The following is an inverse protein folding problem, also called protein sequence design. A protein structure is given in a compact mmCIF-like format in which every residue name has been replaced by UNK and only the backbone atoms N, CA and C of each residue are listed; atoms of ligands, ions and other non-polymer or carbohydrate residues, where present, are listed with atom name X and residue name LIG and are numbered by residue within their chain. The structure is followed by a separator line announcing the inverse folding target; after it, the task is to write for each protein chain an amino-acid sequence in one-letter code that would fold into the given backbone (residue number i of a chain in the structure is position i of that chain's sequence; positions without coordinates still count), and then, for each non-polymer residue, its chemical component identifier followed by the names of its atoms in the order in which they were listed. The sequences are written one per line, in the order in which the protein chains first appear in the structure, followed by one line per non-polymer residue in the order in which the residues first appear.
data_IF_921160314984
#
_entry.id   IF_921160314984
#
_cell.length_a   1.000
_cell.length_b   1.000
_cell.length_c   1.000
_cell.angle_alpha   90.00
_cell.angle_beta   90.00
_cell.angle_gamma   90.00
#
_symmetry.space_group_name_H-M   'P 1'
#
loop_
_entity.id
_entity.type
_entity.pdbx_description
1 polymer ?
#
# COMPACT_ATOMS: atom_id res chain seq x y z
N UNK A 1 9.72 0.87 9.86
CA UNK A 1 9.20 -0.53 10.60
C UNK A 1 9.33 -0.19 12.08
N UNK A 2 9.85 0.75 12.92
CA UNK A 2 9.67 0.42 14.23
C UNK A 2 8.59 1.41 14.82
N UNK A 3 7.14 1.73 14.43
CA UNK A 3 6.18 2.26 14.58
C UNK A 3 5.42 1.38 15.52
N UNK A 4 4.98 2.39 16.45
CA UNK A 4 3.74 2.13 17.46
C UNK A 4 2.66 1.75 16.78
N UNK A 5 2.33 3.02 15.57
CA UNK A 5 0.99 3.07 15.14
C UNK A 5 0.81 1.78 14.08
N UNK A 6 -0.77 1.85 13.62
CA UNK A 6 -0.78 0.49 12.72
C UNK A 6 -1.57 2.01 11.35
N UNK A 7 -0.90 1.43 10.07
CA UNK A 7 -1.21 2.26 9.53
C UNK A 7 -2.38 1.72 8.44
N UNK A 8 -3.02 3.08 7.53
CA UNK A 8 -4.41 3.15 7.07
C UNK A 8 -4.46 1.49 6.59
N UNK A 9 -3.71 1.14 5.77
CA UNK A 9 -4.07 -0.13 5.00
C UNK A 9 -4.43 -1.45 5.60
N UNK A 10 -3.26 -1.44 7.19
CA UNK A 10 -3.58 -2.39 8.07
C UNK A 10 -4.64 -2.24 8.74
N UNK A 11 -5.08 -1.20 8.89
CA UNK A 11 -6.39 -0.89 9.90
C UNK A 11 -8.02 -1.31 8.96
N UNK A 12 -7.48 -1.00 8.00
CA UNK A 12 -8.62 -1.34 6.76
C UNK A 12 -8.67 -3.09 6.68
N UNK A 13 -7.60 -3.39 6.64
CA UNK A 13 -7.54 -4.96 6.37
C UNK A 13 -8.34 -5.69 7.46
N UNK A 14 -7.54 -5.00 8.69
CA UNK A 14 -8.65 -5.49 10.05
C UNK A 14 -9.50 -5.23 10.55
N UNK A 15 -10.27 -4.32 10.33
CA UNK A 15 -11.98 -4.05 10.49
C UNK A 15 -12.33 -4.97 9.27
N UNK A 16 -12.30 -4.86 7.89
CA UNK A 16 -12.69 -6.56 6.99
C UNK A 16 -12.91 -7.65 7.99
N UNK A 17 -11.15 -7.64 8.91
CA UNK A 17 -12.02 -9.07 9.32
C UNK A 17 -12.53 -9.04 10.31
N UNK A 18 -12.45 -8.10 11.43
CA UNK A 18 -13.68 -7.77 12.23
C UNK A 18 -14.84 -7.60 12.16
N UNK A 19 -15.17 -7.37 10.76
CA UNK A 19 -16.53 -7.54 10.52
C UNK A 19 -16.71 -8.53 9.61
N UNK A 20 -15.79 -9.74 9.55
CA UNK A 20 -16.64 -10.85 8.77
C UNK A 20 -16.39 -10.41 6.81
N UNK A 21 -15.90 -9.51 6.82
CA UNK A 21 -16.32 -9.25 4.99
C UNK A 21 -14.97 -9.38 4.60
N UNK A 22 -15.18 -10.99 3.40
CA UNK A 22 -14.08 -10.69 2.76
C UNK A 22 -13.70 -9.63 1.88
N UNK A 23 -12.30 -9.59 1.88
CA UNK A 23 -11.50 -8.82 0.72
C UNK A 23 -10.73 -9.43 -0.63
N UNK A 24 -11.06 -10.91 -0.50
CA UNK A 24 -10.63 -11.57 -2.06
C UNK A 24 -11.20 -10.70 -3.06
N UNK A 25 -10.30 -10.67 -3.96
CA UNK A 25 -10.78 -9.73 -4.87
C UNK A 25 -11.11 -8.19 -5.74
N UNK A 26 -11.01 -7.66 -3.80
CA UNK A 26 -11.12 -6.63 -3.53
C UNK A 26 -9.67 -5.17 -4.36
N UNK A 27 -10.32 -4.14 -4.75
CA UNK A 27 -9.44 -3.10 -5.05
C UNK A 27 -9.02 -2.17 -3.59
N UNK A 28 -8.04 -1.31 -2.98
CA UNK A 28 -7.49 -0.67 -2.41
C UNK A 28 -7.34 0.20 -2.73
N UNK A 29 -7.50 1.58 -2.20
CA UNK A 29 -7.46 2.55 -2.30
C UNK A 29 -6.51 3.78 -1.50
N UNK A 30 -5.25 4.13 -1.28
CA UNK A 30 -4.46 4.86 -0.21
C UNK A 30 -4.55 6.03 -0.86
N UNK A 31 -4.79 7.20 -0.03
CA UNK A 31 -4.59 8.85 0.09
C UNK A 31 -3.82 9.22 1.54
N UNK A 32 -2.76 10.00 1.24
CA UNK A 32 -2.41 10.73 2.36
C UNK A 32 -1.71 12.29 1.82
N UNK A 33 -2.21 13.23 2.89
CA UNK A 33 -1.49 14.44 2.68
C UNK A 33 -0.75 14.81 3.76
N UNK A 34 0.58 15.71 4.08
CA UNK A 34 0.79 16.31 5.48
C UNK A 34 0.54 17.37 6.05
N UNK A 35 0.17 17.24 7.35
CA UNK A 35 -0.53 18.30 7.85
C UNK A 35 1.06 19.89 8.45
N UNK A 36 0.99 19.62 8.94
CA UNK A 36 2.28 20.17 9.07
C UNK A 36 3.76 20.67 8.12
N UNK A 37 3.40 21.98 8.03
CA UNK A 37 3.64 23.27 7.21
C UNK A 37 2.56 23.31 6.04
N UNK A 38 1.41 22.70 6.46
CA UNK A 38 0.47 23.39 5.51
C UNK A 38 -0.01 22.20 4.32
N UNK A 39 -1.16 22.04 4.31
CA UNK A 39 -1.69 20.96 3.36
C UNK A 39 -1.69 20.71 2.07
N UNK A 40 -0.26 19.33 2.44
CA UNK A 40 0.13 19.60 1.01
C UNK A 40 0.51 17.56 0.99
N UNK A 41 -0.38 17.38 -0.29
CA UNK A 41 -0.52 16.22 -0.93
C UNK A 41 1.28 15.34 -0.71
N UNK A 42 1.23 14.15 -0.64
CA UNK A 42 2.23 13.18 -0.42
C UNK A 42 2.14 12.35 -1.60
N UNK A 43 3.04 11.59 -1.98
CA UNK A 43 2.98 10.26 -2.82
C UNK A 43 3.03 9.51 -1.33
N UNK A 44 1.70 8.63 -2.04
CA UNK A 44 1.89 8.01 -1.10
C UNK A 44 2.34 6.17 -1.23
N UNK A 45 2.66 5.03 -0.90
CA UNK A 45 2.74 3.91 -1.55
C UNK A 45 3.00 2.93 -0.30
N UNK A 46 2.25 2.24 0.21
CA UNK A 46 2.18 0.84 1.42
C UNK A 46 3.56 0.88 1.54
N UNK A 47 4.06 0.52 2.88
CA UNK A 47 4.95 0.02 3.66
C UNK A 47 5.28 -1.32 3.03
N UNK A 48 6.52 -1.97 3.20
CA UNK A 48 6.89 -3.55 3.00
C UNK A 48 5.86 -4.03 3.51
N UNK A 49 5.26 -4.27 4.90
CA UNK A 49 4.42 -4.53 5.87
C UNK A 49 3.07 -4.80 5.35
N UNK A 50 2.70 -3.54 5.06
CA UNK A 50 1.54 -3.46 4.15
C UNK A 50 1.36 -3.97 2.99
N UNK A 51 2.48 -4.09 2.45
CA UNK A 51 2.26 -4.77 1.16
C UNK A 51 2.33 -6.25 1.06
N UNK A 52 3.19 -6.47 2.30
CA UNK A 52 2.76 -8.29 2.66
C UNK A 52 1.31 -8.76 2.54
N UNK A 53 1.09 -7.97 3.53
CA UNK A 53 -0.65 -7.94 3.96
C UNK A 53 -1.53 -8.04 2.72
N UNK A 54 -1.54 -6.93 2.02
CA UNK A 54 -2.28 -6.60 1.17
C UNK A 54 -2.40 -8.03 0.02
N UNK A 55 -1.23 -8.34 -0.32
CA UNK A 55 -1.01 -9.90 -0.88
C UNK A 55 -2.03 -10.89 -0.38
N UNK A 56 -1.33 -10.80 0.67
CA UNK A 56 -2.12 -12.40 1.50
C UNK A 56 -4.33 -11.87 1.56
N UNK A 57 -4.12 -10.57 1.60
CA UNK A 57 -5.34 -10.71 1.94
C UNK A 57 -6.04 -11.17 0.61
N UNK A 58 -5.29 -11.36 -0.83
CA UNK A 58 -6.12 -11.26 -1.80
C UNK A 58 -6.89 -10.61 -2.57
N UNK A 59 -6.26 -9.46 -2.33
CA UNK A 59 -6.25 -8.02 -2.63
C UNK A 59 -5.90 -8.10 -4.60
N UNK A 60 -6.94 -7.65 -5.37
CA UNK A 60 -6.34 -7.34 -7.00
C UNK A 60 -5.58 -6.25 -6.99
N UNK A 61 -5.80 -4.63 -6.82
CA UNK A 61 -4.94 -3.63 -7.14
C UNK A 61 -4.81 -2.54 -5.85
N UNK A 62 -3.89 -1.88 -5.89
CA UNK A 62 -3.56 -0.88 -4.91
C UNK A 62 -3.42 0.66 -5.51
N UNK A 63 -4.31 1.93 -5.45
CA UNK A 63 -4.88 2.64 -6.26
C UNK A 63 -4.44 3.75 -5.39
N UNK A 64 -3.23 4.53 -5.60
CA UNK A 64 -2.45 5.68 -4.88
C UNK A 64 -2.28 6.86 -5.54
N UNK A 65 -2.34 8.18 -4.91
CA UNK A 65 -1.91 9.41 -5.25
C UNK A 65 -0.53 9.65 -5.07
N UNK A 66 -0.12 10.57 -6.70
CA UNK A 66 1.55 10.08 -6.63
C UNK A 66 1.83 11.96 -6.13
N UNK A 67 2.94 12.06 -6.13
CA UNK A 67 3.22 13.72 -5.46
C UNK A 67 2.52 14.59 -6.38
N UNK A 68 2.24 14.51 -7.64
CA UNK A 68 1.69 15.00 -8.57
C UNK A 68 0.16 15.07 -8.60
N UNK A 69 -0.48 14.62 -7.54
CA UNK A 69 -1.79 14.48 -7.27
C UNK A 69 -2.67 13.53 -8.27
N UNK A 70 -1.70 12.76 -9.25
CA UNK A 70 -2.40 12.22 -9.85
C UNK A 70 -2.59 10.49 -9.75
N UNK A 71 -3.59 9.31 -9.94
CA UNK A 71 -3.21 8.56 -9.35
C UNK A 71 -2.75 7.46 -10.09
N UNK A 72 -2.59 6.53 -9.42
CA UNK A 72 -1.49 4.89 -10.13
C UNK A 72 -1.80 3.98 -9.48
N UNK A 73 -2.13 3.36 -10.66
CA UNK A 73 -2.26 1.88 -10.61
C UNK A 73 -1.25 1.06 -10.06
N UNK A 74 -1.45 -0.19 -9.69
CA UNK A 74 -0.88 -0.74 -8.89
C UNK A 74 -1.38 -2.30 -8.92
N UNK A 75 -0.93 -3.86 -9.38
CA UNK A 75 -1.65 -5.15 -9.57
C UNK A 75 -0.90 -5.75 -8.91
N UNK A 76 -1.40 -6.18 -7.83
CA UNK A 76 -1.18 -6.88 -6.75
C UNK A 76 -0.60 -8.41 -7.43
N UNK A 77 -0.81 -8.86 -8.48
CA UNK A 77 -0.41 -9.79 -9.10
C UNK A 77 1.29 -9.54 -9.58
N UNK A 78 1.46 -8.58 -9.91
CA UNK A 78 2.95 -8.09 -10.31
C UNK A 78 3.99 -8.02 -9.44
N UNK A 79 3.52 -7.84 -8.35
CA UNK A 79 3.95 -7.72 -6.92
C UNK A 79 4.61 -9.00 -6.30
N UNK A 80 3.51 -10.40 -6.83
CA UNK A 80 4.06 -11.36 -6.54
C UNK A 80 4.70 -11.95 -7.43
N UNK A 81 4.30 -11.88 -8.59
CA UNK A 81 5.59 -11.97 -9.61
C UNK A 81 6.90 -11.67 -9.74
N UNK A 82 7.23 -10.23 -9.22
CA UNK A 82 8.31 -9.53 -8.91
C UNK A 82 9.36 -10.52 -7.50
N UNK A 83 8.48 -10.30 -6.85
CA UNK A 83 8.88 -11.32 -5.58
C UNK A 83 9.48 -12.78 -5.41
N UNK A 84 9.20 -13.21 -6.58
CA UNK A 84 9.43 -14.42 -6.89
C UNK A 84 11.19 -14.47 -7.68
N UNK A 85 11.39 -13.89 -8.25
CA UNK A 85 12.46 -13.51 -9.08
C UNK A 85 13.51 -12.87 -8.56
N UNK A 86 12.93 -11.64 -7.55
CA UNK A 86 14.26 -10.30 -7.14
C UNK A 86 13.78 -10.38 -5.27
N UNK A 87 14.45 -10.03 -4.79
CA UNK A 87 14.81 -10.12 -3.26
C UNK A 87 13.18 -8.70 -3.16
N UNK A 88 12.65 -8.64 -2.02
CA UNK A 88 11.73 -8.17 -1.79
C UNK A 88 12.34 -6.70 -1.29
N UNK A 89 13.52 -6.88 -0.67
CA UNK A 89 14.40 -5.93 -0.51
C UNK A 89 14.22 -4.41 -1.90
N UNK A 90 14.50 -4.85 -2.69
CA UNK A 90 14.60 -4.51 -3.99
C UNK A 90 13.50 -3.38 -4.72
N UNK A 91 12.13 -3.02 -3.91
CA UNK A 91 10.86 -2.66 -4.22
C UNK A 91 11.59 -1.14 -4.08
N UNK A 92 12.22 -0.28 -3.25
CA UNK A 92 12.93 0.83 -3.29
C UNK A 92 12.90 1.45 -4.28
N UNK A 93 14.09 0.92 -5.23
CA UNK A 93 14.57 1.45 -6.42
C UNK A 93 13.66 1.18 -7.57
N UNK A 94 12.93 0.00 -7.82
CA UNK A 94 11.76 -0.28 -8.67
C UNK A 94 10.47 0.70 -8.45
N UNK A 95 10.15 1.03 -7.09
CA UNK A 95 9.06 1.92 -7.24
C UNK A 95 9.17 3.72 -6.99
N UNK A 96 10.60 3.34 -6.61
CA UNK A 96 11.23 5.18 -6.34
C UNK A 96 10.39 5.32 -5.35
N UNK A 97 10.47 4.71 -3.69
CA UNK A 97 9.42 5.34 -2.79
C UNK A 97 10.31 5.33 -1.69
N UNK A 98 10.35 6.78 -1.34
CA UNK A 98 10.72 7.16 0.01
C UNK A 98 9.65 7.24 1.08
N UNK A 99 10.07 6.19 1.90
CA UNK A 99 9.52 5.69 3.31
C UNK A 99 9.61 7.02 3.99
#
# INVERSE_FOLDING_TARGET
ELCRSVHAEQNAIINAARAGVSLLGGDMYIYGYKIYGGKKEVGVFPCFICKKMIINAGLNKVICITKEGKPKVYEVKKWVEEWREKDMIDDKEIYKTEY
#
